data_IF_674244018070
#
_entry.id   IF_674244018070
#
_cell.length_a   1.000
_cell.length_b   1.000
_cell.length_c   1.000
_cell.angle_alpha   90.00
_cell.angle_beta   90.00
_cell.angle_gamma   90.00
#
_symmetry.space_group_name_H-M   'P 1'
#
loop_
_entity.id
_entity.type
_entity.pdbx_description
1 polymer ?
#
# COMPACT_ATOMS: atom_id res chain seq x y z
N UNK A 1 3.95 5.67 -10.14
CA UNK A 1 3.11 7.20 -10.72
C UNK A 1 3.38 7.51 -9.60
N UNK A 2 3.52 9.32 -8.80
CA UNK A 2 3.36 9.88 -7.45
C UNK A 2 2.76 10.84 -7.63
N UNK A 3 1.91 11.52 -7.22
CA UNK A 3 0.69 12.89 -7.49
C UNK A 3 1.27 14.08 -6.04
N UNK A 4 0.99 15.60 -6.47
CA UNK A 4 1.44 15.92 -4.93
C UNK A 4 0.28 16.78 -5.35
N UNK A 5 -0.47 17.68 -4.10
CA UNK A 5 -1.33 18.52 -3.84
C UNK A 5 -1.45 19.64 -5.13
N UNK A 6 -0.23 19.76 -5.61
CA UNK A 6 -0.18 20.97 -6.04
C UNK A 6 -0.14 20.73 -7.98
N UNK A 7 -0.56 19.04 -7.68
CA UNK A 7 -0.63 18.28 -9.41
C UNK A 7 0.39 18.31 -9.69
N UNK A 8 1.59 18.17 -9.11
CA UNK A 8 2.97 17.85 -10.01
C UNK A 8 2.93 16.09 -10.19
N UNK A 9 3.20 15.48 -11.26
CA UNK A 9 3.01 14.37 -11.42
C UNK A 9 4.69 14.05 -11.98
N UNK A 10 4.84 12.69 -10.84
CA UNK A 10 6.00 11.93 -10.88
C UNK A 10 6.14 10.49 -11.16
N UNK A 11 7.19 10.56 -12.23
CA UNK A 11 7.11 8.49 -12.84
C UNK A 11 8.43 8.17 -12.15
N UNK A 12 8.23 7.45 -11.35
CA UNK A 12 9.51 6.61 -11.08
C UNK A 12 9.48 5.12 -11.39
N UNK A 13 11.02 4.42 -11.47
CA UNK A 13 10.54 3.31 -11.98
C UNK A 13 10.70 2.20 -10.74
N UNK A 14 10.09 1.24 -10.95
CA UNK A 14 10.38 0.51 -9.82
C UNK A 14 11.69 -0.48 -9.66
N UNK A 15 12.54 -0.93 -10.77
CA UNK A 15 13.55 -0.81 -10.52
C UNK A 15 14.95 0.37 -9.96
N UNK A 16 14.67 1.49 -9.72
CA UNK A 16 15.10 2.55 -8.89
C UNK A 16 14.86 2.78 -7.29
N UNK A 17 13.68 2.54 -7.45
CA UNK A 17 13.77 2.17 -5.31
C UNK A 17 14.25 0.94 -5.03
N UNK A 18 15.22 1.14 -3.90
CA UNK A 18 16.44 0.61 -2.98
C UNK A 18 14.99 -0.28 -2.43
N UNK A 19 14.98 -2.10 -2.67
CA UNK A 19 14.61 -2.39 -1.27
C UNK A 19 15.26 -2.23 0.07
N UNK A 20 14.01 -2.53 0.80
CA UNK A 20 14.65 -2.08 2.28
C UNK A 20 13.66 -3.44 3.17
N UNK A 21 13.80 -3.49 4.39
CA UNK A 21 13.37 -4.41 5.31
C UNK A 21 11.98 -3.82 5.87
N UNK A 22 11.97 -4.66 6.76
CA UNK A 22 10.16 -4.41 7.04
C UNK A 22 10.54 -3.39 8.65
N UNK A 23 11.72 -3.21 9.04
CA UNK A 23 11.97 -2.60 9.98
C UNK A 23 12.90 -1.30 9.97
N UNK A 24 12.86 -0.93 8.77
CA UNK A 24 14.02 0.02 8.02
C UNK A 24 12.63 1.51 7.57
N UNK A 25 13.06 2.79 7.54
CA UNK A 25 13.14 4.16 7.53
C UNK A 25 12.31 4.23 6.11
N UNK A 26 12.96 3.07 5.04
CA UNK A 26 12.88 3.27 3.58
C UNK A 26 13.43 4.08 3.16
N UNK A 27 13.44 4.68 2.03
CA UNK A 27 13.66 5.92 0.78
C UNK A 27 13.07 7.10 0.89
N UNK A 28 13.44 7.88 0.28
CA UNK A 28 13.29 9.40 -0.25
C UNK A 28 13.23 9.14 -1.53
N UNK A 29 11.62 9.17 -2.21
CA UNK A 29 12.00 8.94 -3.44
C UNK A 29 11.83 10.69 -4.18
N UNK A 30 10.94 11.23 -3.57
CA UNK A 30 10.67 12.50 -4.04
C UNK A 30 11.20 13.84 -2.91
N UNK A 31 11.41 15.30 -3.17
CA UNK A 31 11.71 16.15 -2.44
C UNK A 31 10.22 17.21 -2.74
N UNK A 32 9.75 17.12 -1.65
CA UNK A 32 8.27 17.94 -1.93
C UNK A 32 8.94 18.99 -0.69
N UNK A 33 8.28 20.38 -1.78
CA UNK A 33 8.35 21.89 -1.21
C UNK A 33 8.05 21.84 -0.16
N UNK A 34 8.01 23.38 0.84
CA UNK A 34 7.36 23.75 1.69
C UNK A 34 6.30 23.77 1.88
N UNK A 35 5.31 23.21 2.72
CA UNK A 35 3.75 23.22 2.33
C UNK A 35 3.16 22.28 1.47
N UNK A 36 3.98 21.44 0.25
CA UNK A 36 3.49 20.55 -0.54
C UNK A 36 3.28 18.79 0.52
N UNK A 37 2.90 18.44 -0.32
CA UNK A 37 2.20 16.88 0.19
C UNK A 37 1.78 15.86 -0.84
N UNK A 38 2.42 14.87 -0.58
CA UNK A 38 2.29 13.53 -1.55
C UNK A 38 0.85 12.89 -1.48
N UNK A 39 -0.17 13.38 -2.29
CA UNK A 39 -1.89 13.05 -1.97
C UNK A 39 -2.07 11.62 -2.71
N UNK A 40 -1.81 11.05 -3.68
CA UNK A 40 -1.57 10.05 -4.14
C UNK A 40 -0.60 8.91 -4.82
N UNK A 41 -0.73 7.74 -4.88
CA UNK A 41 0.60 7.10 -5.61
C UNK A 41 -0.37 6.10 -6.30
N UNK A 42 0.17 5.60 -7.47
CA UNK A 42 -0.57 4.49 -8.93
C UNK A 42 0.77 3.67 -8.99
N UNK A 43 0.88 2.34 -9.07
CA UNK A 43 1.43 1.51 -10.09
C UNK A 43 0.50 0.94 -11.77
N UNK A 44 1.73 1.70 -12.53
CA UNK A 44 1.50 1.65 -13.55
C UNK A 44 2.06 0.74 -14.63
N UNK A 45 1.88 -0.19 -15.07
CA UNK A 45 2.21 -1.42 -15.79
C UNK A 45 3.30 -0.84 -17.23
N UNK A 46 4.25 -1.71 -17.21
CA UNK A 46 4.87 -0.77 -18.49
C UNK A 46 4.75 -1.07 -20.02
N UNK A 47 3.24 -1.06 -19.92
CA UNK A 47 2.69 -1.46 -21.36
C UNK A 47 2.34 -0.08 -21.81
N UNK A 48 1.31 0.56 -20.64
CA UNK A 48 0.92 1.72 -20.06
C UNK A 48 1.85 3.23 -20.49
N UNK A 49 2.64 3.41 -21.29
CA UNK A 49 3.11 4.79 -21.54
C UNK A 49 2.64 5.52 -22.85
N UNK A 50 1.73 6.38 -22.37
CA UNK A 50 0.89 6.82 -23.34
C UNK A 50 -0.14 6.59 -23.43
N UNK A 51 -1.19 6.23 -22.71
CA UNK A 51 -2.34 6.97 -22.90
C UNK A 51 -3.07 7.06 -21.64
N UNK A 52 -3.96 8.23 -21.20
CA UNK A 52 -4.52 8.80 -19.75
C UNK A 52 -5.52 7.50 -19.33
N UNK A 53 -4.97 7.64 -17.88
CA UNK A 53 -6.23 7.60 -16.77
C UNK A 53 -7.54 6.16 -17.49
N UNK A 54 -6.98 4.98 -16.41
CA UNK A 54 -7.94 3.72 -16.56
C UNK A 54 -7.93 3.70 -14.88
N UNK A 55 -9.18 3.89 -14.24
CA UNK A 55 -10.04 3.76 -13.31
C UNK A 55 -9.39 2.41 -12.19
N UNK A 56 -8.89 2.46 -10.40
CA UNK A 56 -8.94 1.43 -10.06
C UNK A 56 -9.91 0.52 -9.48
N UNK A 57 -10.74 0.23 -10.76
CA UNK A 57 -12.02 -1.19 -9.72
C UNK A 57 -11.58 -2.64 -10.09
N UNK A 58 -10.81 -2.92 -9.25
CA UNK A 58 -10.75 -4.54 -8.91
C UNK A 58 -9.10 -4.82 -8.08
N UNK A 59 -9.65 -5.01 -6.79
CA UNK A 59 -8.76 -6.18 -5.43
C UNK A 59 -9.86 -6.95 -4.94
N UNK A 60 -10.55 -8.23 -5.31
CA UNK A 60 -11.40 -8.84 -4.85
C UNK A 60 -10.63 -8.98 -2.90
N UNK A 61 -11.61 -8.40 -1.89
CA UNK A 61 -11.01 -8.44 -0.91
C UNK A 61 -11.26 -10.16 -0.43
N UNK A 62 -10.32 -10.85 -0.47
CA UNK A 62 -10.80 -12.29 0.27
C UNK A 62 -10.45 -12.14 1.51
N UNK A 63 -12.11 -12.56 2.24
CA UNK A 63 -12.16 -12.73 3.58
C UNK A 63 -11.91 -14.15 4.15
N UNK A 64 -10.66 -14.26 4.63
CA UNK A 64 -10.14 -15.52 4.99
C UNK A 64 -9.29 -15.75 6.59
N UNK A 65 -9.82 -15.61 7.56
CA UNK A 65 -9.43 -16.08 8.90
C UNK A 65 -10.38 -15.71 10.07
N UNK A 66 -11.52 -16.64 10.11
CA UNK A 66 -11.91 -16.48 11.36
C UNK A 66 -11.81 -16.89 12.34
N UNK A 67 -11.78 -16.03 13.44
CA UNK A 67 -11.34 -16.43 14.90
C UNK A 67 -11.61 -18.06 15.55
N UNK A 68 -10.71 -18.96 15.85
CA UNK A 68 -10.94 -19.97 16.26
C UNK A 68 -11.87 -19.67 17.57
N UNK A 69 -12.83 -20.14 18.37
CA UNK A 69 -13.72 -19.61 19.63
C UNK A 69 -12.79 -20.47 20.34
N UNK A 70 -12.34 -19.10 21.47
CA UNK A 70 -11.68 -19.57 22.82
C UNK A 70 -12.14 -21.06 23.50
N UNK A 71 -11.71 -21.51 23.99
CA UNK A 71 -11.57 -23.21 24.65
C UNK A 71 -12.26 -22.18 26.04
N UNK A 72 -13.68 -22.73 26.59
CA UNK A 72 -13.63 -22.53 28.22
C UNK A 72 -13.37 -23.40 29.05
N UNK A 73 -12.26 -22.65 29.93
CA UNK A 73 -11.86 -23.09 31.19
C UNK A 73 -13.09 -22.92 32.05
N UNK A 74 -13.73 -23.91 32.87
CA UNK A 74 -14.17 -24.29 33.96
C UNK A 74 -14.97 -25.72 33.81
N UNK A 75 -14.38 -26.36 34.72
CA UNK A 75 -13.98 -26.73 35.98
C UNK A 75 -15.60 -26.64 37.03
N UNK A 76 -15.78 -27.67 37.36
CA UNK A 76 -15.99 -28.08 38.38
C UNK A 76 -16.73 -29.37 38.55
N UNK A 77 -16.57 -30.49 39.19
CA UNK A 77 -16.54 -32.06 39.74
C UNK A 77 -17.61 -32.33 40.26
N UNK A 78 -17.62 -34.04 39.70
CA UNK A 78 -17.90 -35.09 40.83
C UNK A 78 -18.16 -36.71 40.33
N UNK A 79 -16.85 -37.43 40.87
CA UNK A 79 -17.58 -38.49 41.81
C UNK A 79 -16.79 -38.96 42.46
#
# INVERSE_FOLDING_TARGET
LLITQRGIIIRTRVDEIRQTGRNAAGVRLIKLDEGDKLVAMAKVDAEEADEDAKDPSTAPVSPAAADPPAAPASGDGQV
#
